data_IF_422424077165
#
_entry.id   IF_422424077165
#
_cell.length_a   1.000
_cell.length_b   1.000
_cell.length_c   1.000
_cell.angle_alpha   90.00
_cell.angle_beta   90.00
_cell.angle_gamma   90.00
#
_symmetry.space_group_name_H-M   'P 1'
#
loop_
_entity.id
_entity.type
_entity.pdbx_description
1 polymer ?
#
# COMPACT_ATOMS: atom_id res chain seq x y z
N UNK A 1 17.92 2.58 2.73
CA UNK A 1 17.30 1.94 1.65
C UNK A 1 16.49 0.22 2.84
N UNK A 2 15.32 0.79 2.63
CA UNK A 2 14.36 -0.16 3.38
C UNK A 2 13.58 -0.76 2.29
N UNK A 3 13.70 -2.35 2.09
CA UNK A 3 13.11 -2.85 0.80
C UNK A 3 12.21 -3.83 1.74
N UNK A 4 10.92 -4.17 1.54
CA UNK A 4 10.38 -4.97 2.34
C UNK A 4 9.91 -5.68 0.57
N UNK A 5 9.72 -7.13 1.20
CA UNK A 5 8.92 -8.37 0.43
C UNK A 5 8.29 -8.96 0.98
N UNK A 6 7.12 -9.12 0.48
CA UNK A 6 5.89 -9.29 0.99
C UNK A 6 5.88 -11.13 0.87
N UNK A 7 6.83 -12.12 1.39
CA UNK A 7 7.25 -13.32 1.19
C UNK A 7 5.98 -13.89 1.30
N UNK A 8 4.20 -13.26 1.99
CA UNK A 8 3.65 -13.67 1.81
C UNK A 8 2.27 -13.80 1.16
N UNK A 9 2.59 -13.27 -0.02
CA UNK A 9 1.36 -13.21 -0.74
C UNK A 9 0.23 -13.28 -0.26
N UNK A 10 -0.54 -12.54 0.08
CA UNK A 10 -2.25 -12.61 0.10
C UNK A 10 -2.76 -12.20 -0.64
N UNK A 11 -3.83 -12.93 -1.47
CA UNK A 11 -4.66 -12.31 -2.50
C UNK A 11 -5.66 -12.11 -1.57
N UNK A 12 -6.36 -11.32 -2.01
CA UNK A 12 -7.61 -10.82 -1.31
C UNK A 12 -8.94 -9.94 -2.95
N UNK A 13 -10.10 -10.01 -2.67
CA UNK A 13 -10.87 -9.48 -3.40
C UNK A 13 -11.43 -8.50 -3.30
N UNK A 14 -11.44 -7.75 -4.21
CA UNK A 14 -11.94 -6.35 -3.81
C UNK A 14 -12.98 -6.01 -5.09
N UNK A 15 -14.42 -5.53 -4.42
CA UNK A 15 -15.02 -5.34 -5.46
C UNK A 15 -16.11 -3.95 -5.74
N UNK A 16 -15.90 -3.69 -6.61
CA UNK A 16 -15.75 -1.95 -7.07
C UNK A 16 -16.93 -2.16 -8.29
N UNK A 17 -18.14 -1.03 -7.80
CA UNK A 17 -19.43 -1.26 -9.32
C UNK A 17 -19.62 -2.44 -10.09
N UNK A 18 -20.13 -3.24 -9.04
CA UNK A 18 -20.18 -4.92 -9.78
C UNK A 18 -18.94 -5.55 -10.22
N UNK A 19 -17.89 -5.10 -10.42
CA UNK A 19 -16.99 -5.80 -10.68
C UNK A 19 -16.13 -6.38 -9.61
N UNK A 20 -14.97 -7.55 -9.48
CA UNK A 20 -14.42 -8.20 -8.75
C UNK A 20 -12.95 -7.90 -9.70
N UNK A 21 -12.44 -7.22 -8.61
CA UNK A 21 -10.72 -7.55 -8.26
C UNK A 21 -9.91 -8.27 -7.48
N UNK A 22 -8.84 -8.79 -7.96
CA UNK A 22 -7.75 -9.86 -7.22
C UNK A 22 -6.89 -8.94 -6.88
N UNK A 23 -6.20 -8.52 -5.62
CA UNK A 23 -5.39 -7.48 -5.26
C UNK A 23 -4.03 -8.19 -4.50
N UNK A 24 -3.16 -8.06 -4.71
CA UNK A 24 -2.24 -8.80 -3.30
C UNK A 24 -1.06 -7.31 -3.57
N UNK A 25 -0.40 -6.96 -1.88
CA UNK A 25 1.10 -6.50 -1.70
C UNK A 25 1.72 -7.04 -1.96
N UNK A 26 2.90 -6.91 -2.80
CA UNK A 26 4.05 -7.45 -3.40
C UNK A 26 5.02 -6.70 -2.13
N UNK A 27 5.30 -5.74 -1.48
CA UNK A 27 5.99 -4.80 -1.01
C UNK A 27 6.47 -3.61 -1.08
N UNK A 28 7.36 -2.93 -0.65
CA UNK A 28 7.77 -1.66 -0.51
C UNK A 28 9.25 -1.49 -0.74
N UNK A 29 9.73 -0.10 -1.91
CA UNK A 29 10.99 -0.07 -1.92
C UNK A 29 11.24 1.91 -1.82
N UNK A 30 12.60 1.75 -1.09
CA UNK A 30 12.52 2.81 -1.28
C UNK A 30 13.50 3.75 -2.70
N UNK A 31 12.64 5.04 -3.29
CA UNK A 31 13.05 4.83 -4.57
C UNK A 31 13.25 6.68 -4.48
N UNK A 32 14.42 6.90 -4.75
CA UNK A 32 14.81 8.60 -4.26
C UNK A 32 14.56 8.99 -3.10
N UNK A 33 13.39 9.85 -2.92
CA UNK A 33 12.86 11.04 -1.57
C UNK A 33 11.62 10.19 -1.50
N UNK A 34 11.04 9.52 -2.40
CA UNK A 34 9.81 8.70 -2.11
C UNK A 34 9.52 6.76 -1.46
N UNK A 35 8.35 7.03 -1.19
CA UNK A 35 8.53 5.61 -1.48
C UNK A 35 7.42 4.65 -2.29
N UNK A 36 8.04 3.64 -2.90
CA UNK A 36 7.14 3.09 -4.05
C UNK A 36 6.54 1.52 -3.46
N UNK A 37 5.41 1.70 -3.36
CA UNK A 37 4.53 0.62 -3.06
C UNK A 37 3.95 -0.46 -4.04
N UNK A 38 4.42 -1.21 -3.92
CA UNK A 38 4.08 -2.45 -5.39
C UNK A 38 2.69 -3.63 -5.04
N UNK A 39 2.34 -3.83 -5.82
CA UNK A 39 0.77 -4.48 -5.90
C UNK A 39 0.33 -5.16 -7.47
N UNK A 40 -0.33 -6.38 -7.37
CA UNK A 40 -0.39 -7.11 -8.44
C UNK A 40 -2.71 -7.08 -8.33
N UNK A 41 -2.93 -6.42 -9.27
CA UNK A 41 -4.23 -6.34 -9.64
C UNK A 41 -4.66 -7.11 -10.71
N UNK A 42 -5.86 -7.88 -10.52
CA UNK A 42 -5.68 -8.80 -11.86
C UNK A 42 -4.87 -9.77 -12.52
N UNK A 43 -3.88 -9.77 -12.35
CA UNK A 43 -2.61 -10.46 -12.49
C UNK A 43 -1.67 -9.18 -13.23
N UNK A 44 -2.01 -7.56 -13.13
CA UNK A 44 -1.40 -6.47 -13.87
C UNK A 44 -0.75 -6.45 -12.27
N UNK A 45 0.63 -5.96 -13.08
CA UNK A 45 1.50 -5.17 -11.96
C UNK A 45 1.49 -3.87 -11.87
N UNK A 46 1.12 -3.06 -10.62
CA UNK A 46 0.76 -1.50 -10.36
C UNK A 46 2.04 -1.37 -9.49
N UNK A 47 2.14 0.28 -9.05
CA UNK A 47 2.90 0.94 -7.89
C UNK A 47 1.77 2.19 -7.67
N UNK A 48 2.31 2.32 -6.21
CA UNK A 48 2.21 3.41 -6.09
C UNK A 48 3.28 4.25 -5.51
N UNK A 49 3.50 5.97 -5.73
CA UNK A 49 4.48 6.57 -5.01
C UNK A 49 4.14 7.04 -4.23
N UNK A 50 4.42 7.52 -2.55
CA UNK A 50 3.85 8.21 -1.34
C UNK A 50 5.47 8.86 -1.74
N UNK A 51 4.97 10.26 -1.70
CA UNK A 51 6.08 11.10 -0.99
C UNK A 51 6.48 10.93 0.65
N UNK A 52 7.25 11.94 1.06
CA UNK A 52 7.58 11.82 2.88
C UNK A 52 5.94 12.19 3.29
N UNK A 53 5.84 13.36 2.91
CA UNK A 53 4.88 14.24 3.47
C UNK A 53 3.11 12.60 3.60
N UNK A 54 3.13 12.20 2.30
CA UNK A 54 1.81 11.18 2.09
C UNK A 54 2.02 9.85 2.59
N UNK A 55 3.53 9.34 3.07
CA UNK A 55 3.79 8.49 3.74
C UNK A 55 3.50 8.90 5.30
N UNK A 56 3.56 9.91 5.69
CA UNK A 56 3.41 9.77 7.11
C UNK A 56 1.91 10.31 6.87
N UNK A 57 1.55 10.92 6.40
CA UNK A 57 -0.29 10.96 6.14
C UNK A 57 -0.94 9.57 6.22
N UNK A 58 -0.76 8.80 5.32
CA UNK A 58 -1.35 7.41 5.73
C UNK A 58 -0.63 6.42 6.83
N UNK A 59 0.22 6.56 7.25
CA UNK A 59 0.89 5.54 8.17
C UNK A 59 -0.04 6.70 9.55
N UNK A 60 -0.40 7.72 9.50
CA UNK A 60 -1.17 8.36 10.70
C UNK A 60 -2.47 7.86 10.29
N UNK A 61 -2.88 7.91 9.28
CA UNK A 61 -4.54 7.39 9.27
C UNK A 61 -5.11 6.01 9.28
N UNK A 62 -3.62 5.25 9.25
CA UNK A 62 -3.86 4.07 9.50
C UNK A 62 -3.87 3.46 11.46
N UNK A 63 -2.74 3.92 12.00
CA UNK A 63 -2.66 3.85 13.15
C UNK A 63 -3.79 4.76 14.12
N UNK A 64 -4.16 5.76 13.86
CA UNK A 64 -5.06 6.86 14.25
C UNK A 64 -4.57 7.98 15.16
N UNK A 65 -2.98 8.21 14.99
CA UNK A 65 -1.82 8.60 16.00
C UNK A 65 -1.24 9.40 14.92
N UNK A 66 -0.50 10.24 15.10
CA UNK A 66 0.60 11.11 14.87
C UNK A 66 1.75 10.21 14.40
N UNK A 67 2.56 9.74 13.50
CA UNK A 67 3.68 9.31 13.20
C UNK A 67 4.65 10.06 13.05
N UNK A 68 5.45 10.24 13.42
CA UNK A 68 6.95 11.47 13.33
C UNK A 68 7.76 11.18 12.05
N UNK A 69 7.82 9.70 12.09
CA UNK A 69 8.91 9.51 11.10
C UNK A 69 8.76 8.53 10.11
N UNK A 70 9.95 8.83 9.08
CA UNK A 70 9.28 7.91 7.57
C UNK A 70 9.56 5.97 7.91
N UNK A 71 10.35 5.67 8.71
CA UNK A 71 10.58 4.68 9.02
C UNK A 71 10.06 3.86 9.44
N UNK A 72 8.99 4.54 10.64
CA UNK A 72 8.25 3.78 11.29
C UNK A 72 6.87 3.41 10.48
N UNK A 73 6.74 4.94 9.51
CA UNK A 73 5.55 4.96 9.15
C UNK A 73 5.34 3.69 7.46
N UNK A 74 6.83 3.28 7.28
CA UNK A 74 6.82 2.36 6.17
C UNK A 74 6.86 0.93 6.97
N UNK A 75 7.28 1.00 8.24
CA UNK A 75 6.45 -0.64 8.90
C UNK A 75 4.99 -0.63 9.09
N UNK A 76 4.57 0.46 9.50
CA UNK A 76 3.25 0.07 9.58
C UNK A 76 2.65 0.05 8.58
N UNK A 77 2.63 0.68 7.51
CA UNK A 77 1.96 0.69 5.87
C UNK A 77 2.63 -1.02 5.58
N UNK A 78 3.14 -1.32 5.87
CA UNK A 78 3.99 -2.77 5.37
C UNK A 78 3.10 -3.76 6.21
N UNK A 79 3.07 -3.69 7.30
CA UNK A 79 2.30 -4.01 8.26
C UNK A 79 0.50 -4.34 8.34
N UNK A 80 0.47 -2.95 7.66
CA UNK A 80 -1.26 -2.91 7.43
C UNK A 80 -1.59 -3.73 6.20
N UNK A 81 -0.74 -3.65 4.73
CA UNK A 81 -0.75 -3.49 3.40
C UNK A 81 -1.18 -5.51 3.45
N UNK A 82 -0.27 -6.09 4.19
CA UNK A 82 -0.09 -7.65 4.38
C UNK A 82 -1.34 -8.10 4.58
N UNK A 83 -2.50 -7.22 5.23
CA UNK A 83 -3.92 -7.99 5.78
C UNK A 83 -4.94 -7.22 5.15
N UNK A 84 -4.55 -5.83 4.46
CA UNK A 84 -5.63 -5.14 4.52
C UNK A 84 -5.50 -4.37 2.74
N UNK A 85 -4.94 -4.79 1.76
CA UNK A 85 -4.60 -4.55 0.74
C UNK A 85 -5.40 -4.11 -0.11
N UNK A 86 -6.83 -4.74 -0.16
CA UNK A 86 -8.35 -4.29 -0.92
C UNK A 86 -8.46 -3.03 -0.50
N UNK A 87 -8.78 -2.77 1.08
CA UNK A 87 -9.41 -1.52 1.67
C UNK A 87 -8.58 -0.32 0.84
N UNK A 88 -6.79 -0.59 1.14
CA UNK A 88 -5.98 0.58 0.47
C UNK A 88 -6.22 0.49 -1.12
N UNK A 89 -6.21 -0.12 -2.09
CA UNK A 89 -7.08 -0.24 -3.01
C UNK A 89 -7.89 0.29 -3.63
N UNK A 90 -9.20 0.38 -2.81
CA UNK A 90 -10.31 1.21 -2.91
C UNK A 90 -10.19 2.52 -2.81
N UNK A 91 -8.98 2.65 -1.36
CA UNK A 91 -9.16 4.12 -0.93
C UNK A 91 -7.77 4.64 -1.95
N UNK A 92 -6.73 4.34 -2.76
CA UNK A 92 -6.00 4.93 -3.57
C UNK A 92 -6.28 5.09 -5.26
N UNK A 93 -6.65 4.06 -5.85
CA UNK A 93 -6.85 3.83 -7.20
C UNK A 93 -8.24 3.74 -7.74
N UNK A 94 -9.13 3.77 -6.90
CA UNK A 94 -10.63 3.68 -7.29
C UNK A 94 -12.07 4.84 -7.83
N UNK A 95 -10.78 5.75 -6.76
CA UNK A 95 -11.39 7.08 -7.10
C UNK A 95 -11.29 7.64 -8.14
N UNK A 96 -10.45 7.51 -9.14
CA UNK A 96 -9.77 7.75 -10.43
C UNK A 96 -10.03 6.93 -11.52
N UNK A 97 -10.74 5.49 -11.44
CA UNK A 97 -11.08 4.87 -12.74
C UNK A 97 -12.61 4.94 -12.76
#
# INVERSE_FOLDING_TARGET
MYTTQNKNIQCQLLTVNDKRYMCAYLGMEDVFEDTKINFLINGTYTNILLTPDDLLETATYIEGESVDNSSDAQIIIDSYLTYHVSDFIDYYEFLNI
#
